data_IF_217316211337
#
_entry.id   IF_217316211337
#
_cell.length_a   1.000
_cell.length_b   1.000
_cell.length_c   1.000
_cell.angle_alpha   90.00
_cell.angle_beta   90.00
_cell.angle_gamma   90.00
#
_symmetry.space_group_name_H-M   'P 1'
#
loop_
_entity.id
_entity.type
_entity.pdbx_description
1 polymer ?
#
# COMPACT_ATOMS: atom_id res chain seq x y z
N UNK A 1 45.84 15.42 34.04
CA UNK A 1 44.13 15.54 34.05
C UNK A 1 43.72 17.24 34.19
N UNK A 2 43.71 18.17 32.93
CA UNK A 2 42.47 19.41 33.38
C UNK A 2 42.71 19.91 31.98
N UNK A 3 42.45 19.08 30.70
CA UNK A 3 42.30 19.54 29.15
C UNK A 3 40.78 19.26 28.83
N UNK A 4 40.09 18.24 29.60
CA UNK A 4 39.29 17.85 28.82
C UNK A 4 37.78 18.48 29.03
N UNK A 5 37.63 19.75 30.21
CA UNK A 5 36.22 20.48 30.70
C UNK A 5 36.28 21.99 29.17
N UNK A 6 36.91 22.07 28.81
CA UNK A 6 37.10 23.20 28.01
C UNK A 6 36.43 23.53 26.63
N UNK A 7 36.48 21.88 26.04
CA UNK A 7 35.99 21.59 24.68
C UNK A 7 34.46 21.09 24.68
N UNK A 8 34.03 21.09 26.07
CA UNK A 8 32.66 21.33 26.52
C UNK A 8 31.93 22.34 26.73
N UNK A 9 32.64 23.46 27.05
CA UNK A 9 32.07 24.93 26.89
C UNK A 9 31.92 25.43 25.50
N UNK A 10 32.80 24.89 24.64
CA UNK A 10 32.75 25.33 23.11
C UNK A 10 31.80 24.77 22.23
N UNK A 11 31.34 23.71 22.35
CA UNK A 11 29.98 23.00 22.06
C UNK A 11 28.98 23.64 22.08
N UNK A 12 28.61 23.80 23.39
CA UNK A 12 27.40 25.00 23.73
C UNK A 12 27.14 26.27 23.55
N UNK A 13 27.87 26.55 23.29
CA UNK A 13 27.98 28.19 22.76
C UNK A 13 27.35 27.85 20.87
N UNK A 14 27.59 27.00 20.31
CA UNK A 14 27.38 26.71 18.94
C UNK A 14 25.96 26.79 18.82
N UNK A 15 25.24 25.43 20.02
CA UNK A 15 23.74 25.40 20.00
C UNK A 15 22.97 26.80 20.19
N UNK A 16 23.51 26.90 21.41
CA UNK A 16 22.78 28.99 22.11
C UNK A 16 22.92 29.88 20.97
N UNK A 17 23.81 29.87 19.74
CA UNK A 17 23.98 30.63 19.00
C UNK A 17 22.78 30.18 17.83
N UNK A 18 22.18 29.73 17.42
CA UNK A 18 20.90 29.13 16.90
C UNK A 18 19.53 29.79 17.49
N UNK A 19 19.76 30.55 19.01
CA UNK A 19 19.12 30.97 19.66
C UNK A 19 18.75 32.08 19.60
N UNK A 20 20.09 32.95 19.57
CA UNK A 20 20.40 34.29 20.16
C UNK A 20 21.14 35.57 19.15
N UNK A 21 21.10 34.88 17.71
CA UNK A 21 21.35 35.97 16.34
C UNK A 21 20.21 36.12 15.70
N UNK A 22 19.14 36.61 16.43
CA UNK A 22 18.22 37.25 15.56
C UNK A 22 17.89 38.86 15.53
N UNK A 23 18.82 39.46 15.63
CA UNK A 23 18.56 41.34 15.87
C UNK A 23 17.69 41.59 14.25
N UNK A 24 16.61 40.81 14.40
CA UNK A 24 15.83 41.35 12.92
C UNK A 24 14.31 41.32 13.50
N UNK A 25 13.56 42.37 14.05
CA UNK A 25 12.18 42.61 14.45
C UNK A 25 11.11 41.88 14.77
N UNK A 26 10.87 42.98 16.31
CA UNK A 26 9.89 42.07 17.14
C UNK A 26 8.66 41.26 16.43
N UNK A 27 8.73 40.68 15.09
CA UNK A 27 7.45 40.33 14.42
C UNK A 27 8.03 39.05 14.29
N UNK A 28 9.50 38.70 14.02
CA UNK A 28 10.38 37.53 14.07
C UNK A 28 10.15 36.28 15.18
N UNK A 29 9.57 36.29 16.35
CA UNK A 29 9.66 35.59 17.44
C UNK A 29 8.43 34.94 17.12
N UNK A 30 7.18 36.11 16.74
CA UNK A 30 6.07 35.23 16.50
C UNK A 30 5.92 33.97 16.76
N UNK A 31 6.19 33.57 15.38
CA UNK A 31 5.47 32.13 14.97
C UNK A 31 6.79 30.94 15.43
N UNK A 32 8.05 31.05 15.55
CA UNK A 32 8.51 29.85 16.24
C UNK A 32 8.19 29.92 17.86
N UNK A 33 7.80 30.83 18.32
CA UNK A 33 7.06 30.56 19.98
C UNK A 33 5.67 29.90 19.68
N UNK A 34 5.15 30.32 18.76
CA UNK A 34 3.38 30.05 18.82
C UNK A 34 4.08 28.26 18.18
N UNK A 35 4.51 27.80 17.15
CA UNK A 35 5.16 26.88 17.13
C UNK A 35 5.27 25.95 18.56
N UNK A 36 6.13 26.27 19.06
CA UNK A 36 6.92 25.81 20.33
C UNK A 36 5.86 25.66 21.34
N UNK A 37 4.95 26.62 21.82
CA UNK A 37 3.68 27.05 22.99
C UNK A 37 2.41 25.65 21.99
N UNK A 38 2.78 25.51 21.07
CA UNK A 38 1.32 24.40 19.82
C UNK A 38 2.30 23.16 20.27
N UNK A 39 3.46 22.66 20.34
CA UNK A 39 4.17 21.67 20.69
C UNK A 39 4.23 21.11 22.38
N UNK A 40 4.37 21.98 23.27
CA UNK A 40 3.97 21.62 24.40
C UNK A 40 2.74 21.71 24.70
N UNK A 41 1.72 21.81 24.32
CA UNK A 41 0.44 21.88 24.50
C UNK A 41 -0.35 20.60 24.13
N UNK A 42 0.32 20.18 22.80
CA UNK A 42 0.09 18.65 22.07
C UNK A 42 1.00 17.38 23.39
N UNK A 43 1.80 18.07 24.03
CA UNK A 43 1.89 17.24 24.86
C UNK A 43 1.34 16.75 26.08
N UNK A 44 1.44 18.06 26.68
CA UNK A 44 0.69 18.62 27.86
C UNK A 44 -0.83 18.15 27.84
N UNK A 45 -1.55 18.08 26.75
CA UNK A 45 -2.74 17.27 26.49
C UNK A 45 -2.96 15.46 26.53
N UNK A 46 -1.91 15.35 26.01
CA UNK A 46 -1.71 13.97 26.39
C UNK A 46 -0.56 13.41 27.57
N UNK A 47 -0.84 14.50 28.53
CA UNK A 47 0.00 14.13 29.49
C UNK A 47 1.96 13.82 29.96
N UNK A 48 2.59 13.93 28.55
CA UNK A 48 3.51 13.67 28.20
C UNK A 48 4.50 14.57 28.96
N UNK A 49 5.77 14.54 29.69
CA UNK A 49 6.32 15.39 30.24
C UNK A 49 7.49 15.94 29.37
N UNK A 50 7.47 17.64 29.19
CA UNK A 50 8.02 17.91 28.31
C UNK A 50 9.64 17.74 28.45
N UNK A 51 10.06 17.97 29.47
CA UNK A 51 11.79 17.58 29.71
C UNK A 51 11.99 16.57 29.42
N UNK A 52 11.78 15.44 29.56
CA UNK A 52 11.45 14.05 29.08
C UNK A 52 11.33 14.09 27.77
N UNK A 53 10.32 14.34 26.91
CA UNK A 53 10.24 14.30 25.50
C UNK A 53 11.47 14.96 25.09
N UNK A 54 11.72 16.16 25.05
CA UNK A 54 12.63 16.63 24.57
C UNK A 54 14.34 15.94 24.48
N UNK A 55 14.56 15.78 25.91
CA UNK A 55 15.62 14.38 26.29
C UNK A 55 15.56 12.95 25.06
N UNK A 56 14.31 12.51 25.26
CA UNK A 56 14.26 11.28 24.55
C UNK A 56 14.39 11.79 23.01
N UNK A 57 13.98 12.96 22.21
CA UNK A 57 13.62 13.46 20.95
C UNK A 57 15.23 14.23 20.67
N UNK A 58 15.71 14.22 21.24
CA UNK A 58 17.24 15.21 20.78
C UNK A 58 18.33 14.29 21.27
N UNK A 59 18.07 12.48 21.95
CA UNK A 59 19.18 12.27 21.95
C UNK A 59 20.28 12.32 23.45
N UNK A 60 19.59 12.86 23.95
CA UNK A 60 19.98 13.16 25.63
C UNK A 60 20.65 14.55 25.72
N UNK A 61 20.76 15.57 24.63
CA UNK A 61 21.11 16.85 24.38
C UNK A 61 20.29 17.69 24.46
N UNK A 62 19.32 17.56 25.36
CA UNK A 62 18.24 18.89 25.55
C UNK A 62 17.01 18.17 26.63
N UNK A 63 17.26 18.91 27.76
CA UNK A 63 15.88 18.53 28.72
C UNK A 63 16.12 17.45 29.91
N UNK A 64 15.67 16.88 30.34
CA UNK A 64 15.81 15.75 31.59
C UNK A 64 15.43 14.51 31.38
N UNK A 65 16.35 13.57 31.65
CA UNK A 65 16.62 12.14 31.77
C UNK A 65 14.82 11.44 32.36
N UNK A 66 14.05 10.60 31.89
CA UNK A 66 12.97 10.52 32.64
C UNK A 66 13.45 9.39 33.58
N UNK A 67 12.87 9.42 35.25
CA UNK A 67 13.29 8.33 36.24
C UNK A 67 13.29 7.00 35.48
N UNK A 68 12.39 6.77 35.13
CA UNK A 68 12.11 5.33 34.55
C UNK A 68 12.08 5.59 32.47
N UNK A 69 13.16 5.13 31.77
CA UNK A 69 13.03 5.37 30.46
C UNK A 69 12.31 4.37 29.52
N UNK A 70 12.24 3.19 29.77
CA UNK A 70 11.21 2.45 29.32
C UNK A 70 9.97 2.62 29.18
N UNK A 71 9.08 2.69 30.22
CA UNK A 71 8.19 3.15 30.81
C UNK A 71 7.66 4.09 30.20
N UNK A 72 8.56 5.57 30.23
CA UNK A 72 8.36 6.61 29.43
C UNK A 72 8.40 6.39 28.01
N UNK A 73 9.02 5.84 27.64
CA UNK A 73 9.62 5.39 25.97
C UNK A 73 8.03 4.84 25.63
N UNK A 74 7.53 3.81 26.19
CA UNK A 74 6.60 2.72 25.92
C UNK A 74 5.26 3.84 25.95
N UNK A 75 4.94 4.60 26.80
CA UNK A 75 4.00 5.67 26.62
C UNK A 75 3.94 6.95 25.52
N UNK A 76 5.35 7.01 25.23
CA UNK A 76 5.76 8.18 24.22
C UNK A 76 5.20 7.06 23.00
N UNK A 77 5.53 6.35 22.72
CA UNK A 77 5.04 5.78 21.53
C UNK A 77 3.72 5.28 21.06
N UNK A 78 3.17 4.86 22.59
CA UNK A 78 1.63 4.68 22.57
C UNK A 78 1.07 6.01 21.62
N UNK A 79 1.41 7.51 22.17
CA UNK A 79 1.03 8.46 21.93
C UNK A 79 1.12 9.07 20.38
N UNK A 80 2.48 8.21 20.20
CA UNK A 80 3.04 9.04 19.03
C UNK A 80 2.29 9.67 17.57
N UNK A 81 1.29 8.57 17.13
CA UNK A 81 0.27 9.17 16.44
C UNK A 81 -0.13 10.36 16.49
N UNK A 82 -1.39 10.57 17.88
CA UNK A 82 -1.94 11.57 17.87
C UNK A 82 -0.58 12.82 18.09
N UNK A 83 0.60 12.48 18.56
CA UNK A 83 1.16 13.63 19.09
C UNK A 83 1.70 14.60 17.66
N UNK A 84 2.46 13.18 16.81
CA UNK A 84 2.94 13.69 14.98
C UNK A 84 1.80 14.46 14.48
N UNK A 85 0.44 14.28 14.09
CA UNK A 85 -1.14 14.99 14.03
C UNK A 85 -1.01 16.20 14.02
N UNK A 86 -0.86 16.54 16.15
CA UNK A 86 -0.98 17.69 16.61
C UNK A 86 0.12 18.62 16.50
N UNK A 87 1.57 18.27 16.16
CA UNK A 87 2.20 19.42 15.93
C UNK A 87 2.86 19.46 14.35
N UNK A 88 2.05 18.45 13.66
CA UNK A 88 1.71 18.34 12.18
C UNK A 88 1.26 19.80 11.91
N UNK A 89 -0.29 20.00 12.58
CA UNK A 89 -1.31 20.78 12.51
C UNK A 89 -0.85 22.32 13.13
N UNK A 90 0.41 22.16 14.06
CA UNK A 90 0.61 23.46 14.37
C UNK A 90 1.66 23.82 13.46
N UNK A 91 2.64 23.05 13.02
CA UNK A 91 3.50 23.42 11.83
C UNK A 91 2.91 24.02 10.57
N UNK A 92 2.12 23.03 9.62
CA UNK A 92 0.52 23.54 9.04
C UNK A 92 0.43 25.16 9.15
N UNK A 93 -0.18 25.38 10.49
CA UNK A 93 -0.61 26.45 10.67
C UNK A 93 0.22 27.71 10.60
N UNK A 94 1.74 27.48 11.00
CA UNK A 94 3.14 28.23 10.89
C UNK A 94 3.29 28.30 9.71
N UNK A 95 3.31 27.32 8.39
CA UNK A 95 3.73 27.59 7.35
C UNK A 95 2.56 28.04 6.65
N UNK A 96 1.51 28.50 6.94
CA UNK A 96 -0.08 29.04 6.02
C UNK A 96 0.31 30.79 6.82
N UNK A 97 1.14 31.27 7.44
CA UNK A 97 1.33 32.48 7.82
C UNK A 97 1.88 33.23 6.91
N UNK A 98 1.69 34.66 6.75
CA UNK A 98 2.60 35.21 5.33
C UNK A 98 3.79 35.49 6.13
N UNK A 99 4.78 36.08 4.62
CA UNK A 99 6.08 36.26 5.02
C UNK A 99 6.30 37.29 6.40
N UNK A 100 5.58 38.28 6.04
CA UNK A 100 5.83 39.46 6.90
C UNK A 100 5.39 38.79 8.49
N UNK A 101 5.57 37.65 8.82
CA UNK A 101 5.17 36.66 10.46
C UNK A 101 5.74 35.84 10.36
N UNK A 102 6.02 34.96 9.15
CA UNK A 102 6.51 34.02 9.46
C UNK A 102 7.64 33.79 8.00
N UNK A 103 8.48 34.66 7.92
CA UNK A 103 9.57 34.06 6.50
C UNK A 103 10.34 32.83 6.05
N UNK A 104 10.75 32.59 5.33
CA UNK A 104 11.17 31.06 4.46
C UNK A 104 12.09 30.71 5.34
N UNK A 105 12.91 31.32 5.90
CA UNK A 105 13.80 30.43 6.38
C UNK A 105 13.51 30.44 8.19
N UNK A 106 12.43 30.76 8.55
CA UNK A 106 12.02 30.06 9.86
C UNK A 106 11.06 29.27 9.90
N UNK A 107 10.45 29.15 8.47
CA UNK A 107 9.54 28.26 7.98
C UNK A 107 9.92 26.67 7.79
N UNK A 108 11.30 27.29 6.72
CA UNK A 108 12.29 25.95 6.94
C UNK A 108 13.02 25.71 7.94
N UNK A 109 13.59 26.51 9.08
CA UNK A 109 13.61 25.82 10.56
C UNK A 109 12.48 25.00 11.37
N UNK A 110 11.52 25.35 11.38
CA UNK A 110 10.19 24.96 11.52
C UNK A 110 10.22 23.48 11.85
N UNK A 111 10.45 23.38 9.89
CA UNK A 111 10.26 22.30 8.91
C UNK A 111 11.44 21.28 9.43
N UNK A 112 12.51 21.42 9.69
CA UNK A 112 13.81 21.06 10.04
C UNK A 112 13.50 20.16 11.85
N UNK A 113 12.89 20.96 12.29
CA UNK A 113 12.79 20.86 13.89
C UNK A 113 11.64 19.95 13.85
N UNK A 114 10.70 20.03 13.45
CA UNK A 114 9.51 18.81 13.47
C UNK A 114 10.04 17.41 12.77
N UNK A 115 10.59 17.91 11.60
CA UNK A 115 11.21 16.24 10.81
C UNK A 115 11.97 15.82 11.79
N UNK A 116 13.23 16.22 12.80
CA UNK A 116 14.57 15.78 13.49
C UNK A 116 13.52 15.24 14.52
N UNK A 117 12.47 16.48 15.35
CA UNK A 117 11.57 15.29 16.71
C UNK A 117 11.21 14.05 16.17
N UNK A 118 10.17 14.03 14.78
CA UNK A 118 9.42 12.67 15.01
C UNK A 118 10.35 11.76 14.25
N UNK A 119 11.39 12.03 13.27
CA UNK A 119 12.13 11.01 12.89
C UNK A 119 13.08 10.23 13.99
N UNK A 120 13.65 11.51 15.15
CA UNK A 120 14.25 10.53 16.18
C UNK A 120 13.48 10.00 17.42
N UNK A 121 11.73 10.21 16.99
CA UNK A 121 10.90 9.45 17.79
C UNK A 121 10.74 8.47 17.77
N UNK A 122 10.19 8.17 15.94
CA UNK A 122 10.25 6.98 15.32
C UNK A 122 11.06 6.11 15.35
N UNK A 123 12.56 5.86 15.34
CA UNK A 123 13.46 5.42 15.44
C UNK A 123 13.65 4.68 16.56
N UNK A 124 13.01 5.72 18.24
CA UNK A 124 12.68 4.95 19.49
C UNK A 124 11.92 4.44 19.33
N UNK A 125 10.43 4.39 18.82
CA UNK A 125 9.32 3.32 19.10
C UNK A 125 9.26 2.50 17.85
N UNK A 126 10.17 1.95 17.21
CA UNK A 126 10.17 1.46 15.99
C UNK A 126 10.52 -0.20 16.40
N UNK A 127 9.95 -0.92 16.39
CA UNK A 127 9.80 -2.68 16.44
C UNK A 127 10.48 -2.91 15.78
N UNK A 128 12.22 -3.73 16.07
CA UNK A 128 12.98 -4.31 15.18
C UNK A 128 11.90 -5.54 14.43
N UNK A 129 10.77 -6.19 14.61
CA UNK A 129 10.34 -6.80 13.50
C UNK A 129 9.94 -6.03 12.42
N UNK A 130 10.03 -4.53 12.36
CA UNK A 130 10.20 -4.12 10.90
C UNK A 130 11.04 -4.30 9.51
N UNK A 131 11.86 -4.60 10.25
CA UNK A 131 13.11 -5.13 9.11
C UNK A 131 12.81 -6.42 8.65
N UNK A 132 12.10 -6.85 8.77
CA UNK A 132 11.62 -8.78 8.85
C UNK A 132 10.51 -8.50 7.95
N UNK A 133 9.13 -8.44 8.92
CA UNK A 133 8.07 -8.44 8.60
C UNK A 133 7.68 -8.71 7.05
N UNK A 134 8.39 -7.87 6.00
CA UNK A 134 7.99 -8.25 4.90
C UNK A 134 8.55 -9.43 4.54
N UNK A 135 9.55 -9.89 4.81
CA UNK A 135 10.32 -11.16 3.97
C UNK A 135 9.75 -12.20 5.13
N UNK A 136 8.86 -12.17 6.23
CA UNK A 136 8.55 -13.31 7.06
C UNK A 136 7.16 -13.29 6.56
N UNK A 137 6.16 -12.44 6.20
CA UNK A 137 5.02 -12.78 5.32
C UNK A 137 5.19 -13.25 3.79
N UNK A 138 6.34 -13.04 3.43
CA UNK A 138 7.00 -13.91 2.22
C UNK A 138 7.19 -14.92 2.57
N UNK A 139 7.70 -15.36 3.47
CA UNK A 139 8.05 -16.98 3.54
C UNK A 139 6.69 -17.78 3.73
N UNK A 140 5.63 -17.18 4.45
CA UNK A 140 4.33 -17.81 3.88
C UNK A 140 3.89 -18.28 2.85
N UNK A 141 4.52 -17.48 1.88
CA UNK A 141 3.80 -18.03 0.30
C UNK A 141 4.89 -19.46 -0.28
N UNK A 142 6.52 -19.16 0.38
CA UNK A 142 7.36 -20.03 -0.13
C UNK A 142 7.65 -21.35 0.39
N UNK A 143 6.40 -21.54 1.69
CA UNK A 143 6.46 -22.80 2.57
C UNK A 143 5.77 -23.59 2.04
N UNK A 144 4.97 -23.62 1.09
CA UNK A 144 3.54 -24.05 0.70
C UNK A 144 3.88 -24.15 -0.85
N UNK A 145 5.27 -23.81 -1.51
CA UNK A 145 5.63 -23.72 -2.72
C UNK A 145 5.12 -22.62 -3.99
N UNK A 146 4.24 -21.88 -3.91
CA UNK A 146 3.55 -20.62 -4.10
C UNK A 146 4.40 -19.99 -5.05
N UNK A 147 4.37 -19.98 -6.45
CA UNK A 147 5.14 -19.17 -7.13
C UNK A 147 4.72 -17.65 -7.41
N UNK A 148 5.22 -16.51 -7.32
CA UNK A 148 4.31 -15.15 -6.95
C UNK A 148 4.96 -14.28 -5.73
N UNK A 149 5.55 -14.90 -4.80
CA UNK A 149 5.51 -14.44 -3.27
C UNK A 149 6.17 -13.25 -2.97
N UNK A 150 6.62 -12.18 -4.09
CA UNK A 150 7.54 -11.18 -3.81
C UNK A 150 5.96 -9.72 -4.30
N UNK A 151 5.27 -10.04 -5.21
CA UNK A 151 4.85 -9.20 -5.85
C UNK A 151 3.55 -8.80 -5.68
N UNK A 152 2.40 -9.60 -5.05
CA UNK A 152 1.32 -9.51 -4.52
C UNK A 152 1.00 -8.97 -3.06
N UNK A 153 1.90 -8.91 -2.31
CA UNK A 153 1.39 -8.11 -1.10
C UNK A 153 1.65 -7.26 -1.01
N UNK A 154 2.69 -6.45 -1.49
CA UNK A 154 3.65 -5.48 -1.13
C UNK A 154 3.61 -4.07 -2.21
N UNK A 155 3.75 -4.82 -3.49
CA UNK A 155 3.01 -3.75 -4.71
C UNK A 155 1.66 -3.76 -4.93
N UNK A 156 1.18 -2.27 -4.80
CA UNK A 156 -0.14 -2.00 -5.16
C UNK A 156 -0.63 -2.20 -6.89
N UNK A 157 0.80 -2.28 -7.78
CA UNK A 157 0.88 -1.69 -8.92
C UNK A 157 1.16 -2.83 -10.19
N UNK A 158 2.50 -4.12 -9.43
CA UNK A 158 2.23 -5.06 -10.07
C UNK A 158 1.18 -6.08 -10.19
N UNK A 159 1.64 -7.33 -11.34
CA UNK A 159 0.21 -8.15 -12.06
C UNK A 159 -0.15 -8.78 -10.43
N UNK A 160 -1.32 -8.54 -10.42
CA UNK A 160 -2.53 -9.48 -9.51
C UNK A 160 -3.22 -10.61 -10.13
N UNK A 161 -2.53 -10.63 -11.66
CA UNK A 161 -3.69 -11.56 -12.46
C UNK A 161 -3.57 -13.18 -12.67
N UNK A 162 -2.72 -13.74 -11.65
CA UNK A 162 -2.34 -14.71 -11.16
C UNK A 162 -1.98 -15.57 -9.36
N UNK A 163 -2.54 -14.37 -8.99
CA UNK A 163 -2.40 -14.73 -7.45
C UNK A 163 -2.59 -16.31 -7.17
N UNK A 164 -3.44 -16.95 -7.29
CA UNK A 164 -3.73 -18.34 -7.24
C UNK A 164 -2.77 -19.36 -7.44
N UNK A 165 -1.88 -18.78 -9.15
CA UNK A 165 -1.30 -19.37 -9.74
C UNK A 165 -1.73 -19.45 -11.55
N UNK A 166 -0.97 -20.39 -12.10
CA UNK A 166 -1.04 -20.18 -13.66
C UNK A 166 -1.80 -21.40 -14.48
N UNK A 167 -1.76 -22.49 -13.55
CA UNK A 167 -2.49 -23.48 -13.89
C UNK A 167 -3.12 -24.47 -13.19
N UNK A 168 -4.13 -25.27 -13.86
CA UNK A 168 -4.88 -25.76 -12.87
C UNK A 168 -4.15 -26.40 -11.51
N UNK A 169 -3.55 -27.24 -11.66
CA UNK A 169 -2.76 -27.65 -10.40
C UNK A 169 -2.24 -27.14 -9.37
N UNK A 170 -1.79 -25.67 -9.52
CA UNK A 170 -1.60 -24.04 -8.87
C UNK A 170 -2.38 -23.69 -8.25
N UNK A 171 -3.56 -23.67 -8.98
CA UNK A 171 -5.04 -23.18 -8.51
C UNK A 171 -5.68 -24.42 -7.64
N UNK A 172 -5.66 -25.19 -7.71
CA UNK A 172 -6.52 -26.44 -6.83
C UNK A 172 -5.52 -26.76 -5.61
N UNK A 173 -4.15 -26.46 -5.72
CA UNK A 173 -3.34 -26.29 -4.42
C UNK A 173 -3.66 -25.21 -3.17
N UNK A 174 -3.69 -24.19 -4.16
CA UNK A 174 -3.72 -23.05 -3.60
C UNK A 174 -4.68 -22.90 -3.18
N UNK A 175 -6.31 -23.36 -3.04
CA UNK A 175 -7.32 -23.06 -2.89
C UNK A 175 -7.53 -24.36 -1.94
N UNK A 176 -6.95 -25.37 -1.84
CA UNK A 176 -6.68 -26.19 -0.22
C UNK A 176 -6.21 -25.87 0.44
N UNK A 177 -4.52 -24.96 0.29
CA UNK A 177 -4.43 -24.83 1.49
C UNK A 177 -4.62 -23.21 1.99
N UNK A 178 -5.05 -22.45 1.32
CA UNK A 178 -5.46 -20.45 1.58
C UNK A 178 -5.69 -20.87 2.81
N UNK A 179 -6.06 -21.54 3.68
CA UNK A 179 -6.77 -21.22 4.95
C UNK A 179 -5.58 -21.22 6.17
N UNK A 180 -4.12 -22.35 5.60
CA UNK A 180 -3.40 -22.13 6.11
C UNK A 180 -2.23 -21.24 6.11
N UNK A 181 -2.34 -20.57 4.89
CA UNK A 181 -1.46 -19.38 3.90
C UNK A 181 -2.19 -18.49 4.97
N UNK A 182 -3.21 -18.19 5.12
CA UNK A 182 -3.79 -17.36 5.58
C UNK A 182 -3.53 -17.10 7.35
N UNK A 183 -3.38 -18.35 7.75
CA UNK A 183 -3.12 -18.60 9.32
C UNK A 183 -2.23 -18.06 9.43
N UNK A 184 -0.89 -18.25 8.60
CA UNK A 184 0.77 -17.44 8.56
C UNK A 184 0.96 -16.90 8.65
N UNK A 185 0.41 -15.32 7.56
CA UNK A 185 0.09 -14.44 7.35
C UNK A 185 -0.39 -13.64 8.52
N UNK A 186 -1.96 -13.91 9.11
CA UNK A 186 -2.33 -13.56 10.79
C UNK A 186 -1.19 -13.81 11.70
N UNK A 187 -0.98 -15.14 11.93
CA UNK A 187 0.04 -15.15 13.09
C UNK A 187 1.95 -14.54 12.66
N UNK A 188 1.88 -14.64 11.37
CA UNK A 188 3.67 -13.53 11.77
C UNK A 188 3.27 -12.16 11.87
N UNK A 189 1.98 -11.41 11.54
CA UNK A 189 1.68 -9.97 11.97
C UNK A 189 1.49 -9.82 13.19
N UNK A 190 0.55 -10.33 13.91
CA UNK A 190 0.96 -10.46 15.39
C UNK A 190 2.19 -10.33 16.25
N UNK A 191 3.08 -11.17 15.69
CA UNK A 191 4.36 -11.40 16.25
C UNK A 191 5.38 -10.09 15.86
N UNK A 192 4.42 -9.08 15.39
CA UNK A 192 5.23 -7.73 15.16
C UNK A 192 4.08 -6.35 15.56
N UNK A 193 4.32 -5.91 17.01
CA UNK A 193 3.75 -4.97 17.10
C UNK A 193 3.46 -3.76 16.19
N UNK A 194 4.15 -3.13 14.95
CA UNK A 194 4.19 -2.48 14.31
C UNK A 194 3.42 -3.11 12.97
N UNK A 195 3.01 -4.41 12.99
CA UNK A 195 2.25 -4.97 11.84
C UNK A 195 0.86 -4.06 11.30
N UNK A 196 0.48 -3.32 12.15
CA UNK A 196 -0.87 -2.89 11.74
C UNK A 196 -0.41 -1.74 10.86
N UNK A 197 0.62 -0.36 11.17
CA UNK A 197 1.09 0.73 10.48
C UNK A 197 1.88 -0.53 8.90
N UNK A 198 2.96 -1.00 9.18
CA UNK A 198 3.49 -1.88 7.68
C UNK A 198 2.45 -2.26 7.11
N UNK A 199 1.60 -2.64 7.21
CA UNK A 199 0.47 -3.34 6.55
C UNK A 199 -0.61 -2.36 6.18
N UNK A 200 -0.49 -1.10 6.26
CA UNK A 200 -1.29 -0.57 5.89
C UNK A 200 -0.43 0.38 4.80
N UNK A 201 0.73 0.39 5.23
CA UNK A 201 1.49 1.35 4.33
C UNK A 201 1.91 0.07 2.97
N UNK A 202 2.22 -1.40 2.96
CA UNK A 202 1.90 -2.34 2.20
C UNK A 202 0.70 -2.39 1.87
N UNK A 203 -0.76 -1.64 2.25
CA UNK A 203 -1.99 -1.63 1.96
C UNK A 203 -2.53 -2.70 1.94
N UNK A 204 -1.91 -4.04 2.73
CA UNK A 204 -2.67 -4.88 2.85
C UNK A 204 -4.05 -5.17 3.97
N UNK A 205 -5.10 -5.58 3.34
CA UNK A 205 -5.99 -5.65 4.50
C UNK A 205 -5.98 -7.60 4.62
N UNK A 206 -5.75 -8.24 5.60
CA UNK A 206 -5.86 -9.54 5.21
C UNK A 206 -7.66 -10.28 5.31
N UNK A 207 -8.23 -9.60 5.91
CA UNK A 207 -9.63 -10.13 5.79
C UNK A 207 -10.16 -9.66 4.16
N UNK A 208 -9.97 -8.72 3.55
CA UNK A 208 -10.47 -8.59 2.13
C UNK A 208 -9.69 -9.10 1.59
N UNK A 209 -8.01 -9.87 1.41
CA UNK A 209 -7.47 -10.52 0.77
C UNK A 209 -8.07 -12.33 1.12
N UNK A 210 -8.45 -12.66 2.46
CA UNK A 210 -9.13 -14.01 2.32
C UNK A 210 -10.41 -13.87 1.67
N UNK A 211 -11.36 -12.82 1.30
CA UNK A 211 -12.93 -12.72 1.10
C UNK A 211 -12.28 -12.74 -0.74
N UNK A 212 -11.03 -12.18 -1.29
CA UNK A 212 -11.00 -12.12 -2.82
C UNK A 212 -10.60 -13.48 -2.92
N UNK A 213 -9.37 -14.15 -2.19
CA UNK A 213 -9.16 -15.84 -2.28
C UNK A 213 -10.43 -16.35 -2.50
N UNK A 214 -11.61 -16.50 -1.16
CA UNK A 214 -12.47 -16.86 -1.51
C UNK A 214 -13.44 -17.55 -2.61
N UNK A 215 -13.39 -15.88 -3.07
CA UNK A 215 -14.06 -15.75 -4.54
C UNK A 215 -13.44 -16.40 -5.54
N UNK A 216 -12.22 -15.68 -5.71
CA UNK A 216 -11.31 -16.49 -6.86
C UNK A 216 -11.14 -18.20 -6.73
N UNK A 217 -11.26 -18.72 -5.32
CA UNK A 217 -11.54 -20.17 -5.72
C UNK A 217 -12.73 -20.75 -5.98
N UNK A 218 -14.12 -19.80 -5.96
CA UNK A 218 -15.05 -20.32 -5.97
C UNK A 218 -14.98 -20.42 -7.73
N UNK A 219 -14.49 -19.91 -7.99
CA UNK A 219 -14.75 -19.19 -10.02
C UNK A 219 -13.43 -19.73 -10.34
N UNK A 220 -12.73 -21.11 -10.46
CA UNK A 220 -11.76 -21.21 -10.53
C UNK A 220 -11.34 -21.05 -11.91
N UNK A 221 -12.73 -21.67 -12.80
CA UNK A 221 -12.85 -22.04 -14.05
C UNK A 221 -12.45 -20.23 -15.12
N UNK A 222 -13.28 -19.20 -14.43
CA UNK A 222 -13.26 -18.14 -15.35
C UNK A 222 -12.18 -17.17 -14.53
N UNK A 223 -11.61 -17.18 -13.24
CA UNK A 223 -10.06 -17.26 -12.69
C UNK A 223 -8.83 -17.58 -14.28
N UNK A 224 -8.81 -18.69 -14.63
CA UNK A 224 -8.19 -19.53 -15.22
C UNK A 224 -8.46 -18.55 -16.58
N UNK A 225 -9.29 -18.33 -17.22
CA UNK A 225 -9.86 -17.81 -18.01
C UNK A 225 -9.21 -16.00 -18.12
N UNK A 226 -9.46 -15.51 -16.30
CA UNK A 226 -8.61 -14.28 -16.57
C UNK A 226 -7.21 -14.05 -16.59
N UNK A 227 -6.73 -14.93 -16.15
CA UNK A 227 -4.95 -15.48 -16.47
C UNK A 227 -4.46 -15.42 -17.62
N UNK A 228 -5.44 -15.72 -19.03
CA UNK A 228 -5.25 -15.64 -20.45
C UNK A 228 -5.35 -14.11 -20.83
N UNK A 229 -6.10 -13.67 -20.41
CA UNK A 229 -7.04 -12.49 -20.87
C UNK A 229 -6.46 -11.37 -20.60
N UNK A 230 -6.02 -11.29 -19.82
CA UNK A 230 -5.49 -10.03 -19.17
C UNK A 230 -3.42 -10.54 -19.17
N UNK A 231 -2.62 -11.36 -19.92
CA UNK A 231 -1.61 -11.74 -19.87
C UNK A 231 -1.16 -11.27 -20.77
N UNK A 232 -1.30 -10.65 -21.95
CA UNK A 232 -0.75 -9.75 -23.03
C UNK A 232 -0.67 -8.43 -22.24
N UNK A 233 -0.52 -7.68 -21.52
CA UNK A 233 -0.15 -6.54 -21.02
C UNK A 233 -0.97 -5.21 -22.75
N UNK A 234 -1.53 -4.97 -22.75
CA UNK A 234 -1.79 -4.23 -23.95
C UNK A 234 -1.50 -2.97 -23.11
N UNK A 235 -0.59 -1.74 -23.92
CA UNK A 235 0.22 -0.42 -23.54
C UNK A 235 -0.66 0.31 -22.53
N UNK A 236 -2.34 0.25 -22.98
CA UNK A 236 -3.30 0.52 -21.79
C UNK A 236 -2.82 0.51 -20.27
N UNK A 237 -2.76 -0.91 -20.07
CA UNK A 237 -2.94 -1.70 -18.97
C UNK A 237 -1.82 -1.26 -17.90
N UNK A 238 -0.29 -1.08 -18.89
CA UNK A 238 0.62 -0.86 -18.38
C UNK A 238 0.85 0.58 -17.93
N UNK A 239 0.05 1.93 -18.67
CA UNK A 239 -0.09 3.48 -18.39
C UNK A 239 -0.60 3.18 -16.72
N UNK A 240 -1.73 2.47 -16.77
CA UNK A 240 -2.50 2.91 -15.39
C UNK A 240 -1.14 2.05 -14.26
N UNK A 241 -0.63 1.28 -14.59
CA UNK A 241 0.07 0.71 -13.40
C UNK A 241 1.08 1.48 -13.23
N UNK A 242 1.98 1.75 -14.22
CA UNK A 242 3.48 2.94 -13.65
C UNK A 242 2.45 4.07 -13.10
N UNK A 243 1.29 4.69 -13.77
CA UNK A 243 1.31 6.20 -13.03
C UNK A 243 1.11 6.13 -11.56
N UNK A 244 0.65 5.19 -10.80
CA UNK A 244 0.31 4.36 -9.68
C UNK A 244 1.20 4.63 -9.17
N UNK A 245 2.18 4.07 -9.87
CA UNK A 245 3.26 3.21 -8.99
C UNK A 245 4.23 4.59 -8.83
N UNK A 246 4.57 5.53 -9.55
CA UNK A 246 4.93 6.47 -9.47
C UNK A 246 4.33 7.79 -8.12
N UNK A 247 3.38 7.93 -8.47
CA UNK A 247 2.44 8.41 -7.62
C UNK A 247 2.64 7.85 -5.93
N UNK A 248 2.85 6.63 -5.58
CA UNK A 248 2.89 5.72 -4.49
C UNK A 248 4.46 6.09 -3.87
N UNK A 249 4.97 6.16 -5.11
CA UNK A 249 6.66 5.98 -4.36
C UNK A 249 6.73 7.54 -4.16
N UNK A 250 6.02 8.35 -4.43
CA UNK A 250 6.41 9.73 -4.40
C UNK A 250 5.26 10.12 -3.07
N UNK A 251 4.22 9.35 -2.81
CA UNK A 251 3.64 9.79 -1.59
C UNK A 251 4.88 8.32 -0.38
N UNK A 252 4.74 7.30 -0.62
CA UNK A 252 6.32 6.99 0.45
C UNK A 252 7.38 8.04 1.22
N UNK A 253 7.55 8.63 0.03
CA UNK A 253 8.66 9.74 0.31
C UNK A 253 8.23 10.74 0.50
N UNK A 254 7.33 11.03 0.23
CA UNK A 254 6.19 12.61 1.24
C UNK A 254 6.49 11.88 2.91
N UNK A 255 5.99 10.58 3.19
CA UNK A 255 5.81 10.24 4.22
C UNK A 255 7.16 10.42 5.28
N UNK A 256 7.84 9.40 4.48
CA UNK A 256 9.15 9.17 5.39
C UNK A 256 9.56 10.76 5.39
N UNK A 257 9.84 12.06 4.49
CA UNK A 257 10.01 13.03 4.80
C UNK A 257 8.71 13.65 6.12
N UNK A 258 8.25 13.13 6.12
CA UNK A 258 7.34 13.76 7.12
C UNK A 258 6.43 15.12 6.40
N UNK A 259 6.33 15.23 5.11
CA UNK A 259 5.61 16.14 4.23
C UNK A 259 4.26 15.83 4.47
N UNK A 260 4.10 14.64 4.31
CA UNK A 260 2.54 14.24 5.02
C UNK A 260 2.02 13.72 6.24
N UNK A 261 0.71 13.39 6.41
CA UNK A 261 0.54 12.91 8.01
C UNK A 261 0.72 11.48 7.49
N UNK A 262 0.19 10.21 8.57
CA UNK A 262 -0.36 8.29 7.93
C UNK A 262 -1.56 8.75 7.61
N UNK A 263 -2.73 9.34 8.01
CA UNK A 263 -4.00 9.85 8.11
C UNK A 263 -3.98 10.30 6.42
N UNK A 264 -2.97 11.58 6.16
CA UNK A 264 -3.26 12.07 4.60
C UNK A 264 -2.73 10.98 3.77
N UNK A 265 -1.75 10.34 3.81
CA UNK A 265 -1.06 8.79 2.95
C UNK A 265 -1.99 8.27 2.96
N UNK A 266 -2.78 7.68 4.07
CA UNK A 266 -3.89 6.43 3.77
C UNK A 266 -4.75 7.18 3.30
N UNK A 267 -5.29 8.51 2.84
CA UNK A 267 -6.45 9.19 2.15
C UNK A 267 -6.02 9.36 0.74
N UNK A 268 -4.83 9.11 0.56
CA UNK A 268 -4.30 9.83 -1.22
C UNK A 268 -3.59 8.13 -1.47
N UNK A 269 -3.61 7.44 -0.62
CA UNK A 269 -3.78 5.93 -1.14
C UNK A 269 -4.43 5.27 -1.39
N UNK A 270 -5.92 5.34 -0.45
CA UNK A 270 -7.25 5.11 -1.03
C UNK A 270 -7.46 5.33 -2.34
N UNK A 271 -7.38 7.22 -2.93
CA UNK A 271 -7.65 7.64 -3.91
C UNK A 271 -7.30 7.04 -4.77
N UNK A 272 -6.10 7.05 -4.71
CA UNK A 272 -5.04 6.07 -6.27
C UNK A 272 -5.33 4.57 -6.47
N UNK A 273 -5.86 4.15 -5.37
CA UNK A 273 -6.88 2.65 -5.81
C UNK A 273 -7.82 2.80 -6.70
N UNK A 274 -8.36 3.70 -5.98
CA UNK A 274 -9.96 4.16 -6.62
C UNK A 274 -9.55 4.35 -8.45
N UNK A 275 -8.34 5.28 -8.54
CA UNK A 275 -8.14 5.88 -9.36
C UNK A 275 -7.60 4.81 -10.70
N UNK A 276 -6.62 3.68 -9.68
CA UNK A 276 -6.20 2.80 -10.23
C UNK A 276 -6.80 2.36 -10.89
N UNK A 277 -8.11 1.40 -10.23
CA UNK A 277 -9.58 0.40 -10.90
C UNK A 277 -10.27 1.00 -11.76
N UNK A 278 -10.42 2.64 -11.74
CA UNK A 278 -10.89 3.15 -12.76
C UNK A 278 -10.58 3.15 -14.16
N UNK A 279 -9.20 3.38 -13.55
CA UNK A 279 -8.41 3.50 -15.34
C UNK A 279 -8.23 2.09 -15.76
N UNK A 280 -7.64 0.93 -14.90
CA UNK A 280 -8.36 -0.21 -15.68
C UNK A 280 -9.56 -0.74 -16.32
N UNK A 281 -10.41 -0.74 -15.52
CA UNK A 281 -11.54 -0.78 -15.96
C UNK A 281 -11.61 -0.29 -17.27
N UNK A 282 -11.26 1.19 -17.97
CA UNK A 282 -11.70 2.11 -19.01
C UNK A 282 -10.82 0.92 -19.85
N UNK A 283 -9.70 1.02 -19.14
CA UNK A 283 -8.64 0.07 -20.35
C UNK A 283 -9.32 -1.20 -21.22
N UNK A 284 -9.69 -2.15 -20.22
CA UNK A 284 -10.56 -3.02 -20.61
C UNK A 284 -11.68 -2.57 -21.43
N UNK A 285 -12.55 -1.99 -21.40
CA UNK A 285 -13.86 -1.18 -22.21
C UNK A 285 -13.10 -0.74 -23.48
N UNK A 286 -11.72 -0.39 -23.82
CA UNK A 286 -11.15 -0.05 -25.09
C UNK A 286 -10.52 -0.95 -25.86
N UNK A 287 -9.87 -2.71 -25.35
CA UNK A 287 -8.99 -3.26 -25.64
C UNK A 287 -9.96 -4.11 -26.13
N UNK A 288 -11.40 -4.26 -26.38
CA UNK A 288 -12.55 -5.35 -26.81
C UNK A 288 -12.26 -5.39 -28.18
N UNK A 289 -11.72 -4.90 -28.99
CA UNK A 289 -11.71 -4.89 -30.74
C UNK A 289 -11.02 -6.50 -30.90
N UNK A 290 -10.37 -7.49 -30.68
CA UNK A 290 -9.66 -8.23 -31.29
C UNK A 290 -9.56 -9.72 -30.59
N UNK A 291 -9.36 -9.71 -29.10
CA UNK A 291 -9.32 -10.74 -28.11
C UNK A 291 -10.69 -10.87 -27.30
N UNK A 292 -11.57 -11.02 -27.50
CA UNK A 292 -12.76 -10.89 -26.16
C UNK A 292 -12.96 -11.69 -25.22
N UNK A 293 -12.24 -10.95 -24.42
CA UNK A 293 -12.74 -11.48 -22.40
C UNK A 293 -13.97 -11.67 -22.59
N UNK A 294 -14.61 -12.79 -22.08
CA UNK A 294 -15.88 -13.07 -21.53
C UNK A 294 -16.35 -11.90 -20.53
N UNK A 295 -17.21 -11.41 -20.85
CA UNK A 295 -17.81 -10.29 -19.78
C UNK A 295 -17.81 -10.99 -18.09
N UNK A 296 -17.78 -12.37 -17.84
CA UNK A 296 -17.75 -12.95 -16.51
C UNK A 296 -16.35 -12.99 -16.21
N UNK A 297 -15.51 -13.41 -16.93
CA UNK A 297 -13.78 -13.02 -16.57
C UNK A 297 -13.31 -11.62 -16.66
N UNK A 298 -14.06 -10.34 -17.03
CA UNK A 298 -13.61 -9.03 -16.74
C UNK A 298 -14.20 -8.98 -14.95
N UNK A 299 -15.44 -9.31 -15.13
CA UNK A 299 -16.04 -8.83 -14.02
C UNK A 299 -15.38 -9.73 -12.86
N UNK A 300 -15.24 -10.70 -12.90
CA UNK A 300 -14.23 -11.38 -11.99
C UNK A 300 -12.91 -10.93 -11.31
N UNK A 301 -12.36 -10.17 -12.33
CA UNK A 301 -11.18 -9.57 -12.32
C UNK A 301 -11.48 -8.04 -11.68
N UNK A 302 -12.92 -7.13 -11.87
CA UNK A 302 -13.31 -5.89 -11.49
C UNK A 302 -13.44 -6.15 -9.80
N UNK A 303 -14.27 -7.26 -9.93
CA UNK A 303 -14.61 -7.71 -8.12
C UNK A 303 -13.47 -7.90 -6.99
N UNK A 304 -12.53 -8.62 -7.80
CA UNK A 304 -10.80 -9.07 -7.38
C UNK A 304 -10.40 -7.70 -6.46
N UNK A 305 -10.14 -6.55 -7.62
CA UNK A 305 -9.61 -5.80 -7.58
C UNK A 305 -10.09 -4.65 -6.62
N UNK A 306 -11.81 -4.26 -6.51
CA UNK A 306 -12.25 -4.08 -5.65
C UNK A 306 -12.48 -4.90 -4.37
N UNK A 307 -12.06 -5.80 -4.29
CA UNK A 307 -12.23 -6.52 -3.24
C UNK A 307 -10.98 -6.45 -1.89
N UNK A 308 -9.88 -6.22 -2.77
CA UNK A 308 -8.64 -6.06 -2.37
C UNK A 308 -8.17 -4.44 -1.91
N UNK A 309 -9.78 -4.01 -2.00
CA UNK A 309 -9.39 -2.27 -1.20
C UNK A 309 -9.93 -2.51 -0.04
N UNK A 310 -8.78 -2.24 1.03
CA UNK A 310 -8.68 -2.13 2.46
C UNK A 310 -9.88 -1.54 2.74
N UNK A 311 -10.31 -1.72 4.17
CA UNK A 311 -11.45 -1.61 5.21
C UNK A 311 -11.56 0.10 4.87
N UNK A 312 -10.61 0.75 5.26
CA UNK A 312 -10.25 2.00 5.35
C UNK A 312 -10.62 3.04 4.60
N UNK A 313 -10.11 1.82 3.52
CA UNK A 313 -10.38 2.68 2.10
C UNK A 313 -12.09 2.79 1.11
N UNK A 314 -12.79 1.89 1.78
CA UNK A 314 -14.36 1.34 1.61
C UNK A 314 -14.98 2.64 2.31
N UNK A 315 -14.00 2.65 3.21
CA UNK A 315 -15.13 3.88 4.84
C UNK A 315 -15.03 5.30 4.16
N UNK A 316 -14.01 5.89 3.81
CA UNK A 316 -13.36 6.98 3.66
C UNK A 316 -14.07 7.47 2.56
N UNK A 317 -14.21 6.63 1.19
CA UNK A 317 -14.63 7.16 0.16
C UNK A 317 -15.71 6.17 -0.69
N UNK A 318 -17.27 5.96 -0.16
CA UNK A 318 -18.11 5.26 0.17
C UNK A 318 -19.18 5.34 -1.20
N UNK A 319 -19.05 6.66 -1.48
CA UNK A 319 -20.03 7.38 -2.93
C UNK A 319 -18.64 6.93 -3.93
N UNK A 320 -17.73 7.26 -4.03
CA UNK A 320 -16.78 6.80 -5.43
C UNK A 320 -16.81 5.38 -5.48
N UNK A 321 -16.58 4.66 -4.09
CA UNK A 321 -16.73 3.02 -4.82
C UNK A 321 -17.46 2.57 -5.26
N UNK A 322 -19.35 2.97 -4.83
CA UNK A 322 -19.94 2.77 -5.09
C UNK A 322 -20.12 2.64 -6.84
N UNK A 323 -19.47 3.80 -7.47
CA UNK A 323 -19.23 4.23 -8.91
C UNK A 323 -18.54 3.70 -9.57
N UNK A 324 -17.30 2.93 -9.01
CA UNK A 324 -16.08 2.45 -9.45
C UNK A 324 -16.44 0.85 -9.36
N UNK A 325 -16.94 0.66 -8.21
CA UNK A 325 -17.30 -0.99 -7.89
C UNK A 325 -18.52 -1.29 -7.99
N UNK A 326 -19.31 -1.24 -8.94
CA UNK A 326 -20.67 -1.17 -9.52
C UNK A 326 -20.61 -2.95 -9.58
N UNK A 327 -21.60 -3.84 -8.37
CA UNK A 327 -22.18 -4.91 -8.18
C UNK A 327 -22.24 -5.47 -9.08
N UNK A 328 -23.28 -5.05 -10.13
CA UNK A 328 -23.91 -5.32 -11.24
C UNK A 328 -22.69 -5.56 -12.37
N UNK A 329 -21.54 -5.36 -12.18
CA UNK A 329 -20.68 -4.93 -13.14
C UNK A 329 -20.07 -6.31 -13.25
N UNK A 330 -20.01 -6.92 -12.09
CA UNK A 330 -19.20 -8.21 -11.73
C UNK A 330 -20.38 -9.31 -12.49
N UNK A 331 -21.44 -9.81 -13.08
CA UNK A 331 -21.79 -10.72 -13.66
C UNK A 331 -22.07 -12.26 -12.45
N UNK A 332 -22.45 -11.71 -11.31
CA UNK A 332 -22.51 -12.92 -10.52
C UNK A 332 -23.11 -13.93 -11.09
N UNK A 333 -24.49 -13.74 -10.94
CA UNK A 333 -25.35 -14.83 -11.71
C UNK A 333 -25.18 -15.15 -12.56
N UNK A 334 -24.72 -14.91 -13.85
CA UNK A 334 -24.01 -15.63 -15.76
C UNK A 334 -22.77 -16.52 -14.71
N UNK A 335 -21.88 -15.95 -13.96
CA UNK A 335 -20.51 -16.70 -13.57
C UNK A 335 -20.86 -18.41 -12.65
N UNK A 336 -22.02 -18.20 -12.02
CA UNK A 336 -22.40 -19.35 -11.16
C UNK A 336 -22.61 -20.69 -12.53
N UNK A 337 -22.81 -20.22 -13.29
CA UNK A 337 -23.67 -21.02 -14.80
C UNK A 337 -22.23 -21.21 -15.38
N UNK A 338 -20.82 -20.56 -15.46
CA UNK A 338 -19.80 -20.51 -16.17
C UNK A 338 -18.92 -21.56 -16.51
N UNK A 339 -18.99 -22.42 -17.24
CA UNK A 339 -18.36 -23.21 -17.51
C UNK A 339 -17.27 -22.77 -18.60
N UNK A 340 -16.39 -23.32 -19.12
CA UNK A 340 -15.30 -22.50 -20.39
C UNK A 340 -16.07 -23.90 -20.86
N UNK A 341 -16.66 -23.29 -22.14
CA UNK A 341 -16.76 -24.08 -23.16
C UNK A 341 -15.55 -24.72 -23.93
N UNK A 342 -15.11 -26.06 -23.78
CA UNK A 342 -14.03 -26.67 -24.19
C UNK A 342 -14.40 -27.21 -25.42
N UNK A 343 -15.33 -26.38 -26.35
CA UNK A 343 -15.65 -27.14 -27.61
C UNK A 343 -15.07 -26.38 -28.79
N UNK A 344 -14.07 -25.55 -28.72
CA UNK A 344 -13.25 -24.80 -29.72
C UNK A 344 -12.60 -26.23 -30.22
N UNK A 345 -11.43 -26.64 -29.29
CA UNK A 345 -10.44 -26.84 -30.24
C UNK A 345 -10.70 -28.39 -30.81
N UNK A 346 -11.55 -29.31 -29.70
CA UNK A 346 -12.18 -30.33 -29.91
C UNK A 346 -13.54 -30.50 -30.66
N UNK A 347 -14.05 -30.31 -31.17
CA UNK A 347 -15.38 -29.81 -32.28
C UNK A 347 -14.56 -29.58 -33.18
N UNK A 348 -13.55 -28.47 -33.51
CA UNK A 348 -12.78 -28.18 -34.77
C UNK A 348 -12.12 -29.01 -35.02
N UNK A 349 -11.21 -30.26 -34.29
CA UNK A 349 -10.43 -31.53 -34.41
C UNK A 349 -11.52 -32.15 -35.46
N UNK A 350 -12.49 -32.74 -34.76
CA UNK A 350 -13.41 -33.60 -34.91
C UNK A 350 -14.25 -33.20 -36.03
N UNK A 351 -14.17 -31.83 -36.71
CA UNK A 351 -15.06 -31.17 -37.84
C UNK A 351 -13.93 -31.43 -38.94
N UNK A 352 -12.49 -30.98 -38.69
CA UNK A 352 -11.31 -31.66 -39.28
C UNK A 352 -11.16 -32.94 -39.96
N UNK A 353 -11.40 -34.23 -39.11
CA UNK A 353 -11.50 -35.58 -39.33
C UNK A 353 -12.48 -36.02 -40.44
N UNK A 354 -13.78 -35.09 -39.87
CA UNK A 354 -14.70 -35.28 -40.62
C UNK A 354 -14.75 -34.92 -42.03
N UNK A 355 -14.62 -33.49 -42.41
CA UNK A 355 -14.50 -33.47 -43.72
C UNK A 355 -13.16 -34.16 -44.49
N UNK A 356 -11.83 -34.17 -43.57
CA UNK A 356 -10.71 -35.03 -44.46
C UNK A 356 -11.67 -36.92 -44.71
N UNK A 357 -12.42 -37.40 -44.04
CA UNK A 357 -12.85 -38.71 -44.12
C UNK A 357 -13.90 -38.48 -45.37
N UNK A 358 -14.72 -37.20 -45.32
CA UNK A 358 -15.57 -37.30 -46.42
C UNK A 358 -14.92 -37.18 -47.91
N UNK A 359 -14.02 -36.10 -47.77
CA UNK A 359 -12.90 -36.06 -49.07
C UNK A 359 -12.61 -37.08 -49.42
N UNK A 360 -11.98 -37.76 -48.76
CA UNK A 360 -11.48 -38.84 -49.47
C UNK A 360 -12.21 -40.34 -49.63
N UNK A 361 -13.50 -40.26 -49.18
CA UNK A 361 -14.53 -41.32 -49.94
C UNK A 361 -15.04 -40.64 -51.20
N UNK A 362 -14.94 -39.87 -51.11
CA UNK A 362 -15.22 -38.68 -52.63
C UNK A 362 -14.73 -38.85 -53.78
N UNK A 363 -13.28 -38.84 -53.33
CA UNK A 363 -12.25 -39.34 -54.30
C UNK A 363 -12.09 -40.58 -54.66
N UNK A 364 -12.32 -41.72 -53.44
CA UNK A 364 -12.59 -43.10 -53.77
C UNK A 364 -13.36 -43.51 -54.63
N UNK A 365 -14.79 -43.11 -54.06
CA UNK A 365 -16.12 -43.54 -54.76
C UNK A 365 -15.87 -42.74 -56.40
N UNK A 366 -15.51 -41.60 -56.63
CA UNK A 366 -15.31 -41.01 -58.25
C UNK A 366 -14.00 -41.67 -59.00
N UNK A 367 -12.69 -42.02 -58.15
CA UNK A 367 -12.06 -43.13 -58.93
C UNK A 367 -12.26 -44.75 -59.18
N UNK A 368 -13.23 -45.32 -58.32
CA UNK A 368 -14.06 -46.53 -58.97
C UNK A 368 -14.95 -46.56 -59.95
N UNK A 369 -15.80 -45.17 -60.34
CA UNK A 369 -16.55 -45.03 -61.44
C UNK A 369 -16.01 -44.44 -62.94
N UNK A 370 -14.36 -44.29 -62.51
CA UNK A 370 -13.53 -43.59 -64.06
C UNK A 370 -13.01 -45.03 -64.51
N UNK A 371 -12.53 -46.34 -63.33
CA UNK A 371 -11.83 -47.17 -63.72
C UNK A 371 -12.89 -48.40 -63.93
#
# INVERSE_FOLDING_TARGET
>A
MHTASLLRALVVCTAALLLCAVTVGAQSQNCQNGFVLSLYQCLSNRSIDRENFLWLTRNGTLGREPADLQSFTSRVCIEKSGLTMCVKTALDNSLALPDAQCNQAQKGSLSALYKGIFKNLDSKCRDPCRKTLASDLTKCYTHKMFTGSDYLLFNVTNERDAVLGTNATEVDRFCQERASLMDCLKTTALNCNDAPFMLRSFGLDFQALNDTYNVLCNYTTAYMDETICFKEQSQVFSSCRDSVAMKVSKLEMELAELNITDVKFTEDICNLRLDHIECEKTAVQQVNDTMKCPDVVIGLRLQQECMLLPYECRDKNPSRLVTVCRTEQFYLPERESYKRNSVSVMAQMSFCIYVVQSVLVAMYLSLQIYN
#
